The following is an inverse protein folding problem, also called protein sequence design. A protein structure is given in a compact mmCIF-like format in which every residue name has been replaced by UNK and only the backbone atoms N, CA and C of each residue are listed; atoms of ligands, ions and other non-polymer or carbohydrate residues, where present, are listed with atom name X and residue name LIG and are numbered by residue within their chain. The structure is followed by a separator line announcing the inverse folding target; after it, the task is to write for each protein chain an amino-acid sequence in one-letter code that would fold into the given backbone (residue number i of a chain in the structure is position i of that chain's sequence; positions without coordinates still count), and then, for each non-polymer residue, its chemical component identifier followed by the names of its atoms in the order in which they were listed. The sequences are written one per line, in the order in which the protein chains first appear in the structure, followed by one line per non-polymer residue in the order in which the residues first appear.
data_IF_498420120312
#
_entry.id   IF_498420120312
#
_cell.length_a   1.000
_cell.length_b   1.000
_cell.length_c   1.000
_cell.angle_alpha   90.00
_cell.angle_beta   90.00
_cell.angle_gamma   90.00
#
_symmetry.space_group_name_H-M   'P 1'
#
loop_
_entity.id
_entity.type
_entity.pdbx_description
1 polymer ?
#
# COMPACT_ATOMS: atom_id res chain seq x y z
N UNK A 1 6.00 34.04 8.16
CA UNK A 1 5.40 33.66 8.94
C UNK A 1 4.83 32.54 8.26
N UNK A 2 5.19 31.50 7.96
CA UNK A 2 4.22 30.71 7.21
C UNK A 2 3.52 28.80 8.23
N UNK A 3 2.35 29.02 8.24
CA UNK A 3 1.69 28.45 8.54
C UNK A 3 1.96 26.62 8.44
N UNK A 4 2.87 25.92 9.11
CA UNK A 4 3.50 24.68 8.83
C UNK A 4 2.45 23.88 9.65
N UNK A 5 1.39 24.33 10.24
CA UNK A 5 0.68 23.34 11.61
C UNK A 5 0.03 22.09 10.77
N UNK A 6 -0.70 22.67 9.44
CA UNK A 6 -1.51 21.99 8.66
C UNK A 6 -0.56 20.52 8.15
N UNK A 7 0.12 20.60 7.84
CA UNK A 7 1.14 19.76 7.27
C UNK A 7 1.46 19.11 8.17
N UNK A 8 1.44 19.07 9.91
CA UNK A 8 2.20 18.18 10.57
C UNK A 8 1.12 17.54 10.65
N UNK A 9 0.00 17.77 11.36
CA UNK A 9 -1.35 17.19 11.29
C UNK A 9 -1.70 15.86 10.07
N UNK A 10 -1.94 16.41 8.96
CA UNK A 10 -1.79 15.70 7.56
C UNK A 10 -1.25 14.61 7.97
N UNK A 11 0.57 14.74 8.35
CA UNK A 11 1.65 13.91 8.38
C UNK A 11 1.37 12.81 9.35
N UNK A 12 0.61 13.48 10.79
CA UNK A 12 0.72 12.65 11.65
C UNK A 12 -0.73 11.28 11.56
N UNK A 13 -1.64 12.05 10.34
CA UNK A 13 -2.46 11.00 10.17
C UNK A 13 -2.04 10.07 9.25
N UNK A 14 -1.11 10.16 8.37
CA UNK A 14 -0.87 9.75 7.21
C UNK A 14 0.44 8.56 7.82
N UNK A 15 1.01 9.06 8.81
CA UNK A 15 1.83 8.40 9.54
C UNK A 15 0.89 7.13 10.35
N UNK A 16 0.21 7.42 11.35
CA UNK A 16 -0.91 6.43 11.88
C UNK A 16 -1.55 5.15 10.85
N UNK A 17 -1.81 5.93 9.90
CA UNK A 17 -2.76 4.99 8.60
C UNK A 17 -1.43 3.79 8.33
N UNK A 18 -0.18 4.29 8.10
CA UNK A 18 0.78 3.30 7.03
C UNK A 18 1.36 2.66 7.99
N UNK A 19 1.55 2.94 9.36
CA UNK A 19 1.78 2.12 10.44
C UNK A 19 0.89 0.84 11.17
N UNK A 20 -0.37 1.41 10.88
CA UNK A 20 -1.62 0.53 10.88
C UNK A 20 -1.38 -0.51 9.80
N UNK A 21 -1.43 0.10 8.70
CA UNK A 21 -1.00 -0.75 7.33
C UNK A 21 0.29 -1.87 7.32
N UNK A 22 1.24 -1.41 7.89
CA UNK A 22 2.63 -2.13 8.28
C UNK A 22 2.04 -3.09 9.21
N UNK A 23 1.71 -2.96 10.11
CA UNK A 23 1.24 -3.92 10.99
C UNK A 23 0.50 -4.90 10.67
N UNK A 24 -0.81 -4.90 10.44
CA UNK A 24 -1.54 -6.01 9.34
C UNK A 24 -0.71 -6.47 8.12
N UNK A 25 0.27 -6.39 7.53
CA UNK A 25 1.02 -6.78 6.48
C UNK A 25 1.93 -7.38 7.47
N UNK A 26 2.37 -7.04 8.17
CA UNK A 26 3.30 -7.80 9.45
C UNK A 26 2.93 -8.69 10.20
N UNK A 27 2.14 -8.58 10.26
CA UNK A 27 0.73 -10.04 11.12
C UNK A 27 1.13 -11.18 10.30
N UNK A 28 0.75 -10.91 8.87
CA UNK A 28 0.12 -11.97 7.35
C UNK A 28 0.86 -11.17 6.38
N UNK A 29 1.85 -11.13 6.41
CA UNK A 29 2.65 -11.27 5.08
C UNK A 29 2.52 -12.04 3.84
N UNK A 30 2.22 -13.18 4.65
CA UNK A 30 1.67 -14.01 3.09
C UNK A 30 0.48 -14.12 2.45
N UNK A 31 -0.78 -13.26 3.32
CA UNK A 31 -1.90 -13.58 3.00
C UNK A 31 -2.78 -12.35 2.66
N UNK A 32 -2.26 -10.93 3.03
CA UNK A 32 -2.44 -9.93 3.18
C UNK A 32 -2.27 -9.08 1.70
N UNK A 33 -3.31 -8.59 1.29
CA UNK A 33 -3.15 -7.92 0.04
C UNK A 33 -3.69 -6.95 0.19
N UNK A 34 -2.95 -5.51 -0.09
CA UNK A 34 -3.58 -4.33 0.41
C UNK A 34 -4.40 -3.84 -0.62
N UNK A 35 -5.71 -2.91 -0.56
CA UNK A 35 -6.31 -2.49 -1.76
C UNK A 35 -5.65 -1.75 -2.25
N UNK A 36 -6.77 -0.68 -3.58
CA UNK A 36 -6.07 0.48 -4.34
C UNK A 36 -5.67 1.41 -3.37
N UNK A 37 -6.59 1.96 -2.40
CA UNK A 37 -6.30 2.94 -1.79
C UNK A 37 -5.64 2.74 -0.57
N UNK A 38 -5.21 2.43 -0.04
CA UNK A 38 -4.10 1.34 1.14
C UNK A 38 -2.48 1.12 0.52
N UNK A 39 -2.82 0.93 -1.08
CA UNK A 39 -1.50 0.43 -2.11
C UNK A 39 -0.86 1.92 -2.59
N UNK A 40 -1.93 2.91 -2.39
CA UNK A 40 -1.53 4.35 -2.57
C UNK A 40 -0.60 5.09 -1.27
N UNK A 41 -1.54 4.73 -0.54
CA UNK A 41 -0.77 5.26 1.07
C UNK A 41 0.35 4.28 1.07
N UNK A 42 0.83 2.90 0.96
CA UNK A 42 1.94 2.27 1.31
C UNK A 42 2.92 2.71 -0.28
N UNK A 43 2.68 2.88 -0.99
CA UNK A 43 3.80 3.41 -2.59
C UNK A 43 3.86 4.87 -1.94
N UNK A 44 3.04 5.72 -1.64
CA UNK A 44 3.96 7.06 -0.90
C UNK A 44 4.79 7.36 -0.22
N UNK A 45 4.64 6.22 0.86
CA UNK A 45 6.08 5.66 2.02
C UNK A 45 6.88 4.78 1.72
N UNK A 46 6.75 4.03 0.18
CA UNK A 46 7.41 2.90 0.26
C UNK A 46 9.10 3.56 -0.38
N UNK A 47 8.95 4.62 -1.16
CA UNK A 47 10.55 5.38 -0.86
C UNK A 47 11.43 4.95 0.25
N UNK A 48 10.68 4.97 1.62
CA UNK A 48 11.11 5.05 3.05
C UNK A 48 11.27 3.61 3.55
N UNK A 49 10.72 2.70 3.11
CA UNK A 49 10.47 1.21 3.03
C UNK A 49 11.38 0.53 2.06
N UNK A 50 12.28 1.05 1.10
CA UNK A 50 12.39 0.30 -0.10
C UNK A 50 13.25 -0.79 0.12
N UNK A 51 14.09 -0.78 1.07
CA UNK A 51 15.11 -1.86 2.18
C UNK A 51 14.86 -2.62 2.72
N UNK A 52 12.86 -2.70 2.71
CA UNK A 52 12.73 -4.32 3.70
C UNK A 52 12.13 -5.06 2.46
N UNK A 53 12.09 -6.31 2.61
CA UNK A 53 11.52 -7.42 1.96
C UNK A 53 10.23 -7.79 2.00
N UNK A 54 9.33 -7.29 2.93
CA UNK A 54 8.36 -6.70 3.25
C UNK A 54 7.74 -6.18 2.03
N UNK A 55 8.30 -4.88 1.96
CA UNK A 55 7.80 -4.09 1.32
C UNK A 55 7.10 -4.47 -0.06
N UNK A 56 8.93 -5.18 -0.49
CA UNK A 56 8.92 -5.67 -2.08
C UNK A 56 7.92 -7.41 -2.46
N UNK A 57 7.70 -8.00 -1.20
CA UNK A 57 6.63 -9.34 -0.96
C UNK A 57 5.35 -8.30 -1.61
N UNK A 58 4.79 -7.15 -0.63
CA UNK A 58 3.36 -6.88 -0.41
C UNK A 58 3.33 -6.37 -2.02
N UNK A 59 4.19 -5.65 -2.30
CA UNK A 59 4.11 -5.00 -3.89
C UNK A 59 3.76 -5.75 -5.09
N UNK A 60 4.54 -6.95 -4.92
CA UNK A 60 4.57 -8.28 -6.06
C UNK A 60 3.51 -8.77 -5.73
N UNK A 61 2.88 -9.00 -4.48
CA UNK A 61 1.48 -9.49 -4.41
C UNK A 61 0.34 -8.50 -4.52
N UNK A 62 0.21 -7.26 -4.19
CA UNK A 62 -0.36 -6.62 -5.18
C UNK A 62 -0.43 -6.47 -6.45
N UNK A 63 0.16 -6.47 -7.15
CA UNK A 63 0.13 -6.65 -8.58
C UNK A 63 -0.24 -7.80 -9.09
N UNK A 64 0.04 -9.02 -8.54
CA UNK A 64 0.14 -10.56 -8.62
C UNK A 64 -1.91 -10.84 -8.78
N UNK A 65 -2.43 -10.17 -7.43
CA UNK A 65 -3.62 -10.26 -7.23
C UNK A 65 -4.62 -8.64 -7.84
N UNK A 66 -3.78 -7.76 -8.71
CA UNK A 66 -4.17 -7.08 -8.97
C UNK A 66 -4.80 -7.44 -10.66
N UNK A 67 -5.41 -8.42 -11.18
CA UNK A 67 -6.17 -8.35 -12.33
C UNK A 67 -6.88 -7.07 -12.23
N UNK A 68 -6.41 -6.05 -13.26
CA UNK A 68 -6.93 -4.97 -13.65
C UNK A 68 -8.30 -5.53 -14.39
N UNK A 69 -9.33 -4.73 -14.32
CA UNK A 69 -10.56 -5.31 -15.25
C UNK A 69 -10.38 -6.40 -16.24
N UNK A 70 -10.93 -7.73 -15.62
CA UNK A 70 -10.65 -8.62 -16.22
C UNK A 70 -11.14 -8.48 -17.89
N UNK A 71 -10.41 -8.13 -18.47
CA UNK A 71 -11.03 -8.67 -19.84
C UNK A 71 -11.12 -10.21 -20.05
N UNK A 72 -11.37 -10.84 -19.27
CA UNK A 72 -12.13 -12.36 -19.37
C UNK A 72 -13.49 -12.31 -20.32
N UNK A 73 -13.86 -11.34 -20.85
CA UNK A 73 -15.03 -11.48 -22.17
C UNK A 73 -13.81 -12.02 -23.50
N UNK A 74 -13.27 -13.41 -23.38
CA UNK A 74 -12.39 -13.76 -24.26
C UNK A 74 -12.56 -14.85 -24.20
N UNK A 75 -13.93 -15.16 -25.06
CA UNK A 75 -14.36 -16.64 -26.16
C UNK A 75 -13.77 -18.08 -25.80
N UNK A 76 -14.84 -18.79 -25.48
CA UNK A 76 -14.58 -20.27 -24.99
C UNK A 76 -16.58 -20.28 -25.01
N UNK A 77 -17.50 -21.08 -25.70
CA UNK A 77 -16.97 -21.92 -26.96
C UNK A 77 -17.99 -22.03 -28.06
#
# INVERSE_FOLDING_TARGET
MPSSSMDAQATAILEAAITELWDRISAAPETYVPSPDEFALFNYFLERYRGFAVAQGVVRRFWDNYHGPSNVDGNKK
#
